data_IF_920935985719
#
_entry.id   IF_920935985719
#
_cell.length_a   1.000
_cell.length_b   1.000
_cell.length_c   1.000
_cell.angle_alpha   90.00
_cell.angle_beta   90.00
_cell.angle_gamma   90.00
#
_symmetry.space_group_name_H-M   'P 1'
#
loop_
_entity.id
_entity.type
_entity.pdbx_description
1 polymer ?
#
# COMPACT_ATOMS: atom_id res chain seq x y z
N UNK A 1 -0.12 -3.54 -31.64
CA UNK A 1 -1.01 -2.95 -30.27
C UNK A 1 -0.40 -3.37 -29.25
N UNK A 2 0.14 -2.75 -27.98
CA UNK A 2 1.21 -2.91 -26.89
C UNK A 2 -0.28 -2.99 -25.45
N UNK A 3 0.12 -4.44 -25.21
CA UNK A 3 -0.62 -4.09 -23.87
C UNK A 3 0.25 -3.57 -22.69
N UNK A 4 -0.21 -3.11 -21.98
CA UNK A 4 0.63 -2.61 -20.86
C UNK A 4 -0.09 -3.05 -19.46
N UNK A 5 1.05 -4.29 -19.40
CA UNK A 5 0.58 -5.66 -18.19
C UNK A 5 0.73 -4.46 -16.89
N UNK A 6 -0.01 -4.70 -15.89
CA UNK A 6 -0.02 -3.87 -14.68
C UNK A 6 1.20 -4.55 -13.79
N UNK A 7 2.31 -3.77 -13.79
CA UNK A 7 2.89 -4.35 -12.68
C UNK A 7 2.63 -4.74 -11.81
N UNK A 8 3.03 -6.14 -10.76
CA UNK A 8 3.36 -6.57 -9.50
C UNK A 8 3.34 -5.50 -8.47
N UNK A 9 2.77 -5.65 -7.54
CA UNK A 9 2.99 -5.18 -6.14
C UNK A 9 4.18 -5.04 -5.82
N UNK A 10 5.20 -3.69 -5.67
CA UNK A 10 6.36 -4.22 -5.58
C UNK A 10 6.98 -5.05 -4.48
N UNK A 11 8.20 -6.01 -4.47
CA UNK A 11 8.12 -6.79 -3.44
C UNK A 11 8.49 -6.55 -2.07
N UNK A 12 9.20 -5.10 -1.95
CA UNK A 12 9.04 -4.62 -0.38
C UNK A 12 7.73 -4.79 0.13
N UNK A 13 6.68 -3.97 -0.57
CA UNK A 13 5.27 -4.13 -0.08
C UNK A 13 4.86 -5.63 0.31
N UNK A 14 5.18 -6.59 -0.40
CA UNK A 14 4.91 -7.77 -0.41
C UNK A 14 5.38 -8.60 0.65
N UNK A 15 7.00 -8.05 1.09
CA UNK A 15 7.37 -8.43 2.41
C UNK A 15 6.97 -7.97 3.62
N UNK A 16 6.41 -6.86 3.64
CA UNK A 16 6.21 -6.00 4.86
C UNK A 16 4.85 -7.13 4.95
N UNK A 17 3.71 -6.70 3.89
CA UNK A 17 2.39 -6.99 4.52
C UNK A 17 1.82 -8.49 3.82
N UNK A 18 3.03 -9.12 3.91
CA UNK A 18 3.03 -10.36 4.04
C UNK A 18 1.93 -11.55 4.63
N UNK A 19 1.46 -11.02 5.88
CA UNK A 19 0.37 -11.58 7.06
C UNK A 19 -0.93 -11.34 6.55
N UNK A 20 -0.89 -9.96 4.98
CA UNK A 20 -2.37 -9.55 4.79
C UNK A 20 -2.56 -9.32 3.44
N UNK A 21 -3.20 -10.81 2.99
CA UNK A 21 -2.74 -10.75 1.71
C UNK A 21 -4.11 -9.95 1.29
N UNK A 22 -5.11 -9.89 1.60
CA UNK A 22 -5.99 -9.02 1.12
C UNK A 22 -5.72 -7.59 1.05
N UNK A 23 -4.99 -7.08 1.67
CA UNK A 23 -4.51 -6.16 1.61
C UNK A 23 -3.20 -5.32 0.01
N UNK A 24 -2.67 -7.11 -0.24
CA UNK A 24 -1.93 -6.84 -1.24
C UNK A 24 -2.95 -7.02 -2.49
N UNK A 25 -3.68 -7.41 -2.29
CA UNK A 25 -5.06 -7.65 -3.32
C UNK A 25 -5.61 -6.51 -3.94
N UNK A 26 -5.86 -5.28 -2.91
CA UNK A 26 -6.30 -4.39 -2.85
C UNK A 26 -5.16 -3.48 -3.61
N UNK A 27 -4.01 -3.45 -3.07
CA UNK A 27 -2.60 -2.61 -3.95
C UNK A 27 -2.36 -2.96 -5.19
N UNK A 28 -2.49 -4.27 -5.38
CA UNK A 28 -2.46 -4.69 -7.06
C UNK A 28 -3.84 -3.85 -7.97
N UNK A 29 -5.11 -3.80 -7.10
CA UNK A 29 -6.20 -3.57 -8.11
C UNK A 29 -5.81 -2.18 -7.84
N UNK A 30 -5.03 -1.16 -7.43
CA UNK A 30 -4.62 -0.13 -7.33
C UNK A 30 -3.86 0.20 -8.89
N UNK A 31 -2.94 -0.40 -8.73
CA UNK A 31 -2.32 -0.52 -9.50
C UNK A 31 -2.69 -0.50 -10.90
N UNK A 32 -3.48 -1.32 -11.27
CA UNK A 32 -4.24 -2.20 -12.32
C UNK A 32 -5.28 -0.69 -12.60
N UNK A 33 -5.70 -0.40 -11.70
CA UNK A 33 -6.31 1.00 -12.35
C UNK A 33 -5.66 1.97 -12.89
N UNK A 34 -4.68 2.57 -12.22
CA UNK A 34 -3.88 3.60 -12.41
C UNK A 34 -3.17 3.61 -13.78
N UNK A 35 -3.10 2.26 -14.11
CA UNK A 35 -2.51 1.52 -15.66
C UNK A 35 -3.70 1.64 -16.38
N UNK A 36 -4.42 1.23 -16.78
CA UNK A 36 -6.04 1.09 -17.04
C UNK A 36 -6.49 2.52 -17.59
N UNK A 37 -6.33 3.65 -16.92
CA UNK A 37 -6.95 5.01 -16.76
C UNK A 37 -5.90 5.96 -16.40
N UNK A 38 -5.14 6.15 -17.27
CA UNK A 38 -3.80 6.98 -16.72
C UNK A 38 -4.02 8.34 -16.95
N UNK A 39 -4.02 9.37 -16.17
CA UNK A 39 -3.85 10.92 -16.54
C UNK A 39 -2.87 11.11 -17.49
N UNK A 40 -3.53 12.15 -18.56
CA UNK A 40 -2.56 12.34 -19.52
C UNK A 40 -1.58 13.73 -19.05
N UNK A 41 0.04 13.86 -19.22
CA UNK A 41 0.70 14.75 -18.70
C UNK A 41 1.19 14.34 -17.38
N UNK A 42 0.86 13.21 -16.64
CA UNK A 42 1.78 12.79 -15.72
C UNK A 42 2.50 11.42 -16.36
N UNK A 43 3.75 10.96 -15.22
CA UNK A 43 4.16 10.16 -15.76
C UNK A 43 3.75 8.90 -15.16
N UNK A 44 3.57 7.82 -15.79
CA UNK A 44 2.61 6.63 -15.34
C UNK A 44 3.71 6.48 -14.10
N UNK A 45 4.80 6.07 -14.18
CA UNK A 45 5.24 5.68 -13.04
C UNK A 45 4.67 6.43 -11.77
N UNK A 46 4.77 7.74 -11.86
CA UNK A 46 4.17 8.72 -10.53
C UNK A 46 3.01 8.24 -10.40
N UNK A 47 1.82 8.07 -11.03
CA UNK A 47 1.02 7.73 -11.23
C UNK A 47 0.42 6.67 -9.97
N UNK A 48 0.90 5.44 -10.58
CA UNK A 48 1.23 4.43 -9.63
C UNK A 48 2.13 4.37 -8.55
N UNK A 49 2.52 5.23 -8.40
CA UNK A 49 3.08 5.52 -6.70
C UNK A 49 2.49 6.28 -6.02
N UNK A 50 1.21 6.63 -6.51
CA UNK A 50 0.67 7.97 -5.90
C UNK A 50 -0.62 6.86 -5.37
N UNK A 51 -0.93 5.92 -6.35
CA UNK A 51 -2.18 4.99 -6.16
C UNK A 51 -1.79 4.04 -5.34
N UNK A 52 -0.75 3.54 -5.16
CA UNK A 52 0.08 2.50 -3.82
C UNK A 52 -0.03 3.72 -2.50
N UNK A 53 0.29 5.01 -2.65
CA UNK A 53 0.77 5.12 -1.43
C UNK A 53 -0.53 5.73 -0.88
N UNK A 54 -1.77 6.31 -1.91
CA UNK A 54 -3.11 6.41 -1.17
C UNK A 54 -3.62 5.63 -0.53
N UNK A 55 -3.39 4.00 -0.91
CA UNK A 55 -4.12 2.98 -0.66
C UNK A 55 -3.12 2.54 0.72
N UNK A 56 -1.85 2.85 0.67
CA UNK A 56 -1.36 2.63 2.06
C UNK A 56 -1.38 3.61 3.29
N UNK A 57 -1.95 4.93 3.04
CA UNK A 57 -2.23 5.94 3.81
C UNK A 57 -3.93 5.17 4.33
N UNK A 58 -4.77 4.86 3.32
CA UNK A 58 -5.84 4.62 3.68
C UNK A 58 -5.90 3.02 4.68
N UNK A 59 -4.84 2.20 4.60
CA UNK A 59 -4.58 0.84 6.01
C UNK A 59 -4.52 1.94 6.45
N UNK A 60 -3.56 2.81 6.60
CA UNK A 60 -2.48 3.17 8.59
C UNK A 60 -4.39 3.86 8.86
N UNK A 61 -5.11 4.39 8.27
CA UNK A 61 -6.35 4.86 9.04
C UNK A 61 -7.20 4.14 9.23
N UNK A 62 -7.34 2.70 8.36
CA UNK A 62 -7.92 2.27 9.22
C UNK A 62 -7.79 1.34 9.93
N UNK A 63 -6.33 0.84 10.11
CA UNK A 63 -5.56 0.17 11.05
C UNK A 63 -5.66 1.06 12.69
N UNK A 64 -5.68 2.55 12.50
CA UNK A 64 -6.01 2.81 13.23
C UNK A 64 -7.69 2.95 14.24
N UNK A 65 -8.29 3.33 12.97
CA UNK A 65 -9.66 2.97 13.51
C UNK A 65 -9.67 1.32 14.47
N UNK A 66 -8.86 0.57 13.70
CA UNK A 66 -9.15 -0.87 14.59
C UNK A 66 -8.69 -1.03 15.61
N UNK A 67 -7.52 -0.19 15.98
CA UNK A 67 -6.96 -0.21 16.97
C UNK A 67 -8.02 0.51 18.47
N UNK A 68 -8.68 1.36 17.68
CA UNK A 68 -9.50 2.35 18.68
C UNK A 68 -10.93 0.95 19.23
N UNK A 69 -11.18 0.82 18.55
CA UNK A 69 -12.21 -0.13 18.54
C UNK A 69 -11.73 -1.49 19.13
N UNK A 70 -10.67 -2.15 19.53
CA UNK A 70 -10.25 -3.37 20.23
C UNK A 70 -9.93 -2.83 21.69
N UNK A 71 -9.35 -1.14 21.69
CA UNK A 71 -9.47 -0.56 23.10
C UNK A 71 -10.70 -0.78 23.49
N UNK A 72 -11.67 -0.12 22.99
CA UNK A 72 -12.90 0.00 23.54
C UNK A 72 -13.01 -1.57 23.91
N UNK A 73 -13.01 -2.22 23.56
CA UNK A 73 -13.60 -3.93 23.86
C UNK A 73 -13.03 -4.48 25.03
N UNK A 74 -11.34 -3.89 25.52
CA UNK A 74 -10.48 -4.32 26.41
C UNK A 74 -9.86 -5.42 26.31
N UNK A 75 -9.98 -6.22 25.29
CA UNK A 75 -9.32 -7.46 24.95
C UNK A 75 -7.93 -7.27 24.98
N UNK A 76 -6.91 -7.80 25.89
CA UNK A 76 -5.23 -7.15 25.38
C UNK A 76 -4.92 -7.77 24.18
N UNK A 77 -4.99 -9.09 24.01
CA UNK A 77 -4.41 -9.74 23.35
C UNK A 77 -4.98 -9.21 21.28
N UNK A 78 -6.18 -8.98 21.08
CA UNK A 78 -7.43 -7.80 20.42
C UNK A 78 -6.18 -6.60 20.45
N UNK A 79 -6.12 -5.80 20.98
CA UNK A 79 -5.30 -4.51 21.40
C UNK A 79 -3.95 -4.87 20.79
N UNK A 80 -3.18 -6.03 21.46
CA UNK A 80 -1.85 -5.81 20.87
C UNK A 80 -1.96 -6.29 19.89
N UNK A 81 -2.53 -7.26 18.67
CA UNK A 81 -2.48 -7.36 17.35
C UNK A 81 -2.94 -5.92 16.84
N UNK A 82 -4.10 -5.51 17.06
CA UNK A 82 -4.24 -4.28 16.36
C UNK A 82 -3.25 -3.53 16.15
N UNK A 83 -2.66 -2.61 17.41
CA UNK A 83 -1.38 -2.06 17.64
C UNK A 83 -0.14 -2.42 16.95
N UNK A 84 -0.04 -4.02 16.38
CA UNK A 84 0.92 -4.11 15.65
C UNK A 84 0.69 -3.98 13.88
N UNK A 85 -0.38 -4.23 13.91
CA UNK A 85 -1.33 -3.99 12.38
C UNK A 85 -1.09 -2.29 11.98
N UNK A 86 -1.40 -1.70 13.05
CA UNK A 86 -1.15 -0.06 13.42
C UNK A 86 0.04 0.34 12.50
N UNK A 87 0.85 -0.78 13.40
CA UNK A 87 2.59 0.64 13.09
C UNK A 87 3.22 -0.20 11.92
N UNK A 88 2.50 -1.52 11.38
CA UNK A 88 2.90 -2.02 10.45
C UNK A 88 2.59 -1.12 9.37
N UNK A 89 1.00 -0.77 8.95
CA UNK A 89 0.30 0.24 8.01
C UNK A 89 0.75 1.43 7.83
N UNK A 90 1.64 2.23 9.29
CA UNK A 90 2.30 3.84 9.11
C UNK A 90 3.37 3.56 8.40
N UNK A 91 4.12 2.18 8.83
CA UNK A 91 5.75 2.04 7.88
C UNK A 91 5.47 2.15 6.71
N UNK A 92 4.65 1.36 6.40
CA UNK A 92 3.69 1.34 4.61
C UNK A 92 3.89 2.38 3.94
N UNK A 93 3.49 3.28 4.69
CA UNK A 93 2.17 4.25 4.30
C UNK A 93 3.75 5.53 4.52
N UNK A 94 4.68 5.85 5.46
CA UNK A 94 5.81 6.74 5.05
C UNK A 94 7.10 6.87 3.93
N UNK A 95 6.84 8.14 3.67
CA UNK A 95 7.74 8.55 3.25
C UNK A 95 8.88 8.53 3.05
N UNK A 96 9.14 8.69 4.49
CA UNK A 96 10.26 8.73 4.81
C UNK A 96 10.95 7.46 4.84
N UNK A 97 12.49 7.21 5.04
CA UNK A 97 13.19 6.05 4.73
C UNK A 97 13.52 5.52 3.18
N UNK A 98 13.05 6.58 2.21
CA UNK A 98 13.48 5.76 1.14
C UNK A 98 12.15 5.25 0.36
N UNK A 99 11.15 5.19 1.12
CA UNK A 99 9.92 4.48 0.45
C UNK A 99 9.21 4.60 -0.76
N UNK A 100 8.91 6.30 -0.64
CA UNK A 100 8.80 6.18 -2.04
C UNK A 100 9.60 6.26 -3.09
N UNK A 101 10.63 6.50 -3.35
CA UNK A 101 12.11 6.63 -4.26
C UNK A 101 12.13 4.56 -4.34
N UNK A 102 11.99 4.32 -3.52
CA UNK A 102 12.35 2.63 -3.60
C UNK A 102 10.66 1.84 -4.24
N UNK A 103 9.77 2.53 -4.28
CA UNK A 103 8.51 2.42 -5.08
C UNK A 103 8.62 2.82 -6.52
N UNK A 104 9.63 3.86 -6.61
CA UNK A 104 9.41 4.53 -7.98
C UNK A 104 10.61 3.14 -8.68
N UNK A 105 11.66 2.98 -7.79
CA UNK A 105 12.61 2.64 -8.52
C UNK A 105 11.93 1.13 -9.22
N UNK A 106 10.99 0.36 -8.02
CA UNK A 106 10.65 -1.01 -8.50
C UNK A 106 9.43 -1.04 -9.61
N UNK A 107 9.10 0.27 -9.76
CA UNK A 107 8.21 0.42 -10.71
C UNK A 107 8.64 0.61 -12.09
N UNK A 108 9.25 1.49 -11.94
CA UNK A 108 10.59 2.05 -13.02
C UNK A 108 10.13 0.94 -14.32
N UNK A 109 10.96 -0.24 -14.13
CA UNK A 109 11.44 -1.00 -14.93
C UNK A 109 10.01 -1.60 -15.86
N UNK A 110 9.03 -1.33 -14.96
CA UNK A 110 7.51 -2.05 -15.93
C UNK A 110 6.96 -1.01 -16.31
N UNK A 111 7.29 0.33 -16.20
CA UNK A 111 6.27 1.23 -16.98
C UNK A 111 7.20 2.46 -17.55
#
# INVERSE_FOLDING_TARGET
MRHTTPPPVPQRLRDMLKDYPEHLQTLQAALNRAVEKPSTGIPLVEQAVWALEGTLTRFAVDAREETNLAESGGDPAAIAEAKAKERLMFQASSSNGGMRLGLMDDLWDYL
#
